data_IF_777327830017
#
_entry.id   IF_777327830017
#
_cell.length_a   1.000
_cell.length_b   1.000
_cell.length_c   1.000
_cell.angle_alpha   90.00
_cell.angle_beta   90.00
_cell.angle_gamma   90.00
#
_symmetry.space_group_name_H-M   'P 1'
#
loop_
_entity.id
_entity.type
_entity.pdbx_description
1 polymer ?
#
# COMPACT_ATOMS: atom_id res chain seq x y z
N UNK A 1 37.98 -27.17 -32.71
CA UNK A 1 38.45 -26.06 -31.91
C UNK A 1 37.64 -25.16 -31.80
N UNK A 2 36.55 -25.19 -30.77
CA UNK A 2 35.36 -24.34 -30.81
C UNK A 2 35.81 -23.35 -29.40
N UNK A 3 36.06 -22.10 -29.77
CA UNK A 3 36.02 -21.00 -29.13
C UNK A 3 34.85 -20.27 -28.67
N UNK A 4 34.13 -21.24 -27.48
CA UNK A 4 33.18 -20.82 -27.22
C UNK A 4 33.30 -19.78 -25.89
N UNK A 5 34.01 -18.75 -26.50
CA UNK A 5 34.17 -17.65 -25.42
C UNK A 5 32.77 -16.47 -25.77
N UNK A 6 32.07 -16.59 -25.07
CA UNK A 6 31.41 -15.01 -24.98
C UNK A 6 31.78 -13.99 -25.12
N UNK A 7 31.83 -12.77 -26.38
CA UNK A 7 31.79 -11.79 -26.43
C UNK A 7 31.77 -10.89 -25.65
N UNK A 8 32.45 -9.83 -25.37
CA UNK A 8 31.96 -9.03 -24.00
C UNK A 8 30.71 -8.17 -24.62
N UNK A 9 30.33 -8.00 -26.40
CA UNK A 9 29.26 -7.70 -26.21
C UNK A 9 27.82 -8.39 -25.97
N UNK A 10 27.75 -9.66 -26.01
CA UNK A 10 27.00 -10.45 -25.32
C UNK A 10 27.22 -10.34 -24.20
N UNK A 11 28.02 -10.10 -23.14
CA UNK A 11 27.99 -10.25 -21.17
C UNK A 11 27.76 -8.61 -21.12
N UNK A 12 27.76 -7.54 -22.22
CA UNK A 12 26.95 -6.20 -21.82
C UNK A 12 25.37 -6.22 -21.84
N UNK A 13 25.16 -7.09 -22.96
CA UNK A 13 24.10 -7.14 -23.14
C UNK A 13 22.61 -7.89 -22.53
N UNK A 14 23.49 -8.74 -21.57
CA UNK A 14 22.86 -9.95 -20.23
C UNK A 14 22.41 -9.00 -19.31
N UNK A 15 23.33 -8.09 -19.37
CA UNK A 15 23.57 -6.70 -17.61
C UNK A 15 22.23 -6.45 -18.09
N UNK A 16 22.61 -5.24 -19.28
CA UNK A 16 21.14 -4.21 -19.63
C UNK A 16 19.90 -4.87 -19.37
N UNK A 17 19.64 -5.88 -19.92
CA UNK A 17 18.35 -7.02 -19.67
C UNK A 17 18.21 -7.23 -17.75
N UNK A 18 19.09 -7.74 -17.72
CA UNK A 18 19.23 -8.16 -16.21
C UNK A 18 18.71 -7.62 -15.16
N UNK A 19 19.26 -6.02 -15.45
CA UNK A 19 19.11 -5.01 -14.65
C UNK A 19 17.89 -4.12 -14.26
N UNK A 20 17.28 -4.45 -15.58
CA UNK A 20 15.60 -3.98 -15.87
C UNK A 20 14.65 -4.59 -15.08
N UNK A 21 14.91 -5.64 -15.28
CA UNK A 21 14.07 -6.81 -14.31
C UNK A 21 14.25 -6.57 -12.94
N UNK A 22 15.47 -6.65 -12.83
CA UNK A 22 15.33 -6.22 -10.99
C UNK A 22 14.75 -5.07 -10.61
N UNK A 23 15.33 -4.40 -11.21
CA UNK A 23 14.51 -3.13 -10.78
C UNK A 23 13.12 -2.85 -10.87
N UNK A 24 12.44 -3.54 -12.02
CA UNK A 24 11.16 -3.56 -11.97
C UNK A 24 10.37 -4.50 -11.16
N UNK A 25 11.02 -5.70 -10.78
CA UNK A 25 10.87 -6.85 -9.68
C UNK A 25 10.95 -6.29 -8.19
N UNK A 26 12.21 -5.50 -7.82
CA UNK A 26 12.08 -5.08 -6.66
C UNK A 26 10.97 -3.54 -6.11
N UNK A 27 10.35 -3.13 -7.11
CA UNK A 27 9.58 -2.00 -7.27
C UNK A 27 8.44 -2.28 -6.75
N UNK A 28 8.17 -3.74 -7.71
CA UNK A 28 7.22 -4.20 -7.17
C UNK A 28 6.61 -4.85 -6.13
N UNK A 29 8.09 -5.58 -5.51
CA UNK A 29 7.54 -5.74 -4.15
C UNK A 29 7.06 -4.74 -3.38
N UNK A 30 8.44 -3.95 -3.17
CA UNK A 30 7.91 -3.19 -2.62
C UNK A 30 6.50 -2.01 -2.21
N UNK A 31 5.85 -1.87 -3.70
CA UNK A 31 4.36 -1.49 -3.96
C UNK A 31 3.61 -2.82 -3.05
N UNK A 32 3.75 -3.80 -3.23
CA UNK A 32 2.56 -4.78 -2.80
C UNK A 32 3.05 -4.84 -1.47
N UNK A 33 4.22 -4.80 -0.56
CA UNK A 33 4.49 -4.52 0.56
C UNK A 33 3.11 -3.51 1.37
N UNK A 34 4.16 -2.18 0.72
CA UNK A 34 3.15 -1.02 1.21
C UNK A 34 1.92 -0.53 0.79
N UNK A 35 1.21 -1.32 -0.10
CA UNK A 35 -0.05 -1.59 -0.35
C UNK A 35 -0.92 -2.24 0.59
N UNK A 36 -0.28 -3.65 0.91
CA UNK A 36 -0.66 -4.25 1.96
C UNK A 36 -0.73 -4.10 3.34
N UNK A 37 0.62 -3.53 3.60
CA UNK A 37 0.85 -2.53 4.89
C UNK A 37 -0.35 -1.14 4.77
N UNK A 38 -0.65 -0.59 4.13
CA UNK A 38 -1.89 0.29 4.11
C UNK A 38 -3.21 0.28 4.59
N UNK A 39 -3.71 -1.12 3.67
CA UNK A 39 -4.76 -1.46 3.78
C UNK A 39 -5.43 -1.90 5.46
N UNK A 40 -4.33 -2.84 5.85
CA UNK A 40 -4.33 -3.44 7.07
C UNK A 40 -4.36 -2.01 8.37
N UNK A 41 -3.83 -1.46 8.06
CA UNK A 41 -3.63 -0.01 8.82
C UNK A 41 -4.90 0.68 8.60
N UNK A 42 -5.59 0.65 7.28
CA UNK A 42 -6.71 1.49 7.51
C UNK A 42 -8.08 0.88 7.89
N UNK A 43 -8.16 -0.09 7.97
CA UNK A 43 -9.20 -0.86 8.75
C UNK A 43 -8.89 -1.52 10.21
N UNK A 44 -7.96 -1.36 10.60
CA UNK A 44 -7.53 -1.02 12.11
C UNK A 44 -8.05 0.14 12.47
N UNK A 45 -7.48 1.43 12.07
CA UNK A 45 -7.79 2.59 12.87
C UNK A 45 -9.39 2.68 12.08
N UNK A 46 -10.19 2.13 11.15
CA UNK A 46 -11.33 2.24 11.19
C UNK A 46 -12.49 1.74 12.39
N UNK A 47 -12.11 0.33 12.54
CA UNK A 47 -12.22 -0.38 13.42
C UNK A 47 -12.49 0.44 14.67
N UNK A 48 -10.75 1.11 15.56
CA UNK A 48 -10.60 1.84 16.67
C UNK A 48 -11.24 2.82 16.89
N UNK A 49 -11.68 3.71 15.60
CA UNK A 49 -12.33 5.31 15.30
C UNK A 49 -14.06 4.81 15.74
N UNK A 50 -14.43 3.82 15.21
CA UNK A 50 -15.48 3.12 15.79
C UNK A 50 -15.69 3.35 17.15
N UNK A 51 -15.23 2.36 17.70
CA UNK A 51 -15.14 2.27 19.11
C UNK A 51 -14.96 3.26 19.90
N UNK A 52 -14.35 4.22 19.06
CA UNK A 52 -13.96 5.71 20.28
C UNK A 52 -15.23 6.53 19.93
N UNK A 53 -15.85 6.97 18.77
CA UNK A 53 -16.80 7.34 18.63
C UNK A 53 -17.83 6.87 19.87
N UNK A 54 -18.50 5.56 19.61
CA UNK A 54 -19.31 4.66 20.77
C UNK A 54 -19.03 5.18 22.30
N UNK A 55 -17.54 5.11 22.28
CA UNK A 55 -17.31 5.81 24.01
C UNK A 55 -17.68 7.37 24.10
N UNK A 56 -17.28 7.96 23.15
CA UNK A 56 -17.58 9.41 23.21
C UNK A 56 -19.36 9.85 23.04
N UNK A 57 -19.83 8.94 22.77
CA UNK A 57 -21.35 9.17 22.54
C UNK A 57 -22.09 8.73 24.06
N UNK A 58 -21.41 7.34 24.66
CA UNK A 58 -21.75 7.07 25.62
C UNK A 58 -21.21 7.86 26.97
N UNK A 59 -20.18 8.87 26.65
CA UNK A 59 -19.63 9.63 27.81
C UNK A 59 -20.31 11.12 27.29
N UNK A 60 -20.74 11.10 26.43
CA UNK A 60 -21.89 11.98 26.29
C UNK A 60 -21.28 13.57 25.20
N UNK A 61 -20.12 13.05 25.19
CA UNK A 61 -19.12 14.32 24.39
C UNK A 61 -19.21 14.59 22.95
N UNK A 62 -19.94 13.88 22.27
CA UNK A 62 -20.02 14.01 21.21
C UNK A 62 -22.04 13.49 21.02
N UNK A 63 -22.38 14.13 19.72
CA UNK A 63 -24.01 13.49 19.98
C UNK A 63 -24.00 12.32 18.70
N UNK A 64 -24.89 11.55 18.72
CA UNK A 64 -24.99 10.12 17.79
C UNK A 64 -25.39 11.21 16.69
N UNK A 65 -25.95 11.92 16.16
CA UNK A 65 -25.96 12.74 14.84
C UNK A 65 -24.59 13.19 14.54
N UNK A 66 -23.55 13.80 14.97
CA UNK A 66 -22.09 13.98 15.11
C UNK A 66 -21.71 12.99 14.82
N UNK A 67 -21.53 11.63 15.57
CA UNK A 67 -20.70 10.54 15.44
C UNK A 67 -21.38 9.88 13.66
N UNK A 68 -22.77 9.63 13.61
CA UNK A 68 -23.09 9.24 12.42
C UNK A 68 -22.32 10.03 10.90
N UNK A 69 -22.22 11.09 11.13
CA UNK A 69 -21.67 12.05 10.12
C UNK A 69 -20.53 11.87 9.88
N UNK A 70 -19.31 11.57 10.91
CA UNK A 70 -18.03 11.69 11.11
C UNK A 70 -17.72 9.94 10.15
N UNK A 71 -18.65 9.27 10.63
CA UNK A 71 -18.38 7.86 9.99
C UNK A 71 -18.82 7.68 8.46
N UNK A 72 -19.72 8.66 8.35
CA UNK A 72 -20.04 8.66 6.76
C UNK A 72 -18.80 9.60 5.81
N UNK A 73 -18.51 10.18 7.06
CA UNK A 73 -17.24 11.27 6.28
C UNK A 73 -15.95 10.52 5.64
N UNK A 74 -15.97 9.53 6.82
CA UNK A 74 -14.45 8.80 6.59
C UNK A 74 -14.77 7.58 5.39
N UNK A 75 -15.69 7.32 5.17
CA UNK A 75 -16.42 6.52 3.73
C UNK A 75 -15.91 6.98 2.67
N UNK A 76 -16.40 8.52 2.36
CA UNK A 76 -16.53 9.41 1.01
C UNK A 76 -15.09 9.73 0.84
N UNK A 77 -14.01 10.20 1.72
CA UNK A 77 -12.87 10.39 1.25
C UNK A 77 -11.90 9.36 1.18
N UNK A 78 -12.66 7.87 0.58
CA UNK A 78 -11.57 6.90 0.43
C UNK A 78 -11.79 6.83 -1.32
N UNK A 79 -12.72 7.68 -1.86
CA UNK A 79 -12.93 7.11 -3.58
C UNK A 79 -11.91 8.36 -3.96
N UNK A 80 -11.00 8.52 -3.62
CA UNK A 80 -10.26 10.13 -4.89
C UNK A 80 -9.09 8.53 -5.16
N UNK A 81 -9.01 8.04 -6.20
CA UNK A 81 -8.32 7.44 -6.98
C UNK A 81 -8.28 7.82 -8.39
#
# INVERSE_FOLDING_TARGET
MNSITPDVWTLANVSDRTEFWLIAGTVAIVAVVFGTMSSVLKTREQERTRREIAAYIAEGSMTPEQGERLMKAGKDADGCG
#
